data_IF_480691470704
#
_entry.id   IF_480691470704
#
_cell.length_a   1.000
_cell.length_b   1.000
_cell.length_c   1.000
_cell.angle_alpha   90.00
_cell.angle_beta   90.00
_cell.angle_gamma   90.00
#
_symmetry.space_group_name_H-M   'P 1'
#
loop_
_entity.id
_entity.type
_entity.pdbx_description
1 polymer ?
#
# COMPACT_ATOMS: atom_id res chain seq x y z
N UNK A 1 8.43 11.50 6.76
CA UNK A 1 7.79 10.55 5.68
C UNK A 1 7.72 9.21 6.49
N UNK A 2 6.26 8.28 6.71
CA UNK A 2 6.15 7.55 7.10
C UNK A 2 6.64 6.46 6.18
N UNK A 3 7.15 5.21 6.84
CA UNK A 3 8.35 4.34 5.82
C UNK A 3 7.60 3.55 5.95
N UNK A 4 6.55 2.57 6.53
CA UNK A 4 6.08 1.37 6.80
C UNK A 4 4.61 1.17 6.40
N UNK A 5 3.67 1.77 7.00
CA UNK A 5 1.77 2.25 6.96
C UNK A 5 1.78 3.23 8.03
N UNK A 6 0.81 4.52 7.27
CA UNK A 6 0.48 5.04 8.18
C UNK A 6 -1.07 5.19 7.56
N UNK A 7 -1.92 5.82 8.47
CA UNK A 7 -3.41 6.05 8.62
C UNK A 7 -3.75 6.57 9.35
N UNK A 8 -5.42 7.24 9.81
CA UNK A 8 -5.98 7.80 10.65
C UNK A 8 -6.77 6.54 11.50
N UNK A 9 -7.13 6.65 12.80
CA UNK A 9 -8.01 6.26 13.73
C UNK A 9 -8.71 6.71 14.44
N UNK A 10 -10.42 7.12 13.82
CA UNK A 10 -11.21 7.10 14.52
C UNK A 10 -11.62 7.34 16.09
N UNK A 11 -11.92 8.31 16.91
CA UNK A 11 -11.90 9.03 18.08
C UNK A 11 -13.80 8.54 18.10
N UNK A 12 -13.66 7.21 17.96
CA UNK A 12 -15.88 6.67 18.14
C UNK A 12 -15.73 5.52 19.54
N UNK A 13 -16.62 5.07 19.82
CA UNK A 13 -17.23 3.85 20.45
C UNK A 13 -16.48 2.54 19.78
N UNK A 14 -16.75 2.63 18.53
CA UNK A 14 -16.19 1.95 17.11
C UNK A 14 -14.80 1.89 16.55
N UNK A 15 -13.67 2.35 16.93
CA UNK A 15 -12.93 3.24 16.16
C UNK A 15 -12.28 2.75 14.69
N UNK A 16 -12.79 3.06 14.00
CA UNK A 16 -12.12 2.95 12.84
C UNK A 16 -11.15 3.33 11.65
N UNK A 17 -10.05 2.23 11.47
CA UNK A 17 -9.15 2.90 10.59
C UNK A 17 -9.55 3.28 8.90
N UNK A 18 -9.22 4.53 8.66
CA UNK A 18 -9.66 5.31 7.65
C UNK A 18 -8.06 5.44 7.01
N UNK A 19 -7.93 5.26 5.40
CA UNK A 19 -6.67 5.52 4.67
C UNK A 19 -7.17 5.57 3.23
N UNK A 20 -7.17 6.45 2.49
CA UNK A 20 -7.52 7.25 1.27
C UNK A 20 -5.85 7.62 0.52
N UNK A 21 -4.76 7.70 1.41
CA UNK A 21 -3.42 7.81 0.36
C UNK A 21 -2.53 7.04 0.89
N UNK A 22 -2.12 5.90 0.97
CA UNK A 22 -0.61 4.92 1.27
C UNK A 22 0.42 5.69 1.24
N UNK A 23 0.60 6.69 0.37
CA UNK A 23 2.15 7.88 0.37
C UNK A 23 1.77 9.13 1.54
N UNK A 24 0.54 9.25 1.82
CA UNK A 24 0.74 10.59 2.85
C UNK A 24 -0.48 10.02 3.66
N UNK A 25 -0.53 10.00 5.10
CA UNK A 25 -1.60 10.61 6.08
C UNK A 25 -2.33 11.85 5.82
N UNK A 26 -1.42 12.79 5.79
CA UNK A 26 -1.65 14.31 5.31
C UNK A 26 -2.89 14.34 4.31
N UNK A 27 -2.38 13.57 3.27
CA UNK A 27 -3.47 13.70 1.90
C UNK A 27 -4.53 12.98 2.19
N UNK A 28 -4.82 11.56 3.34
CA UNK A 28 -6.23 11.19 3.41
C UNK A 28 -6.82 12.46 4.27
N UNK A 29 -6.37 13.21 5.62
CA UNK A 29 -7.16 13.87 6.01
C UNK A 29 -7.49 14.84 5.16
N UNK A 30 -6.88 15.51 4.33
CA UNK A 30 -7.34 16.72 3.37
C UNK A 30 -8.64 15.99 2.47
N UNK A 31 -8.41 15.11 2.13
CA UNK A 31 -9.94 14.46 1.34
C UNK A 31 -11.13 14.62 2.46
N UNK A 32 -10.84 13.59 3.42
CA UNK A 32 -11.56 12.98 4.21
C UNK A 32 -12.31 14.75 5.34
N UNK A 33 -11.44 15.90 5.01
CA UNK A 33 -11.49 17.25 6.41
C UNK A 33 -11.83 16.94 7.44
N UNK A 34 -11.64 15.82 8.18
CA UNK A 34 -11.43 15.61 9.67
C UNK A 34 -11.04 16.74 10.52
N UNK A 35 -11.85 16.59 11.68
CA UNK A 35 -11.44 17.80 12.77
C UNK A 35 -10.94 17.08 13.18
N UNK A 36 -9.36 17.97 14.16
CA UNK A 36 -8.20 17.10 14.94
C UNK A 36 -8.73 16.86 15.65
N UNK A 37 -9.97 16.66 16.56
CA UNK A 37 -10.49 16.09 17.92
C UNK A 37 -10.97 14.68 17.06
N UNK A 38 -11.31 14.65 16.32
CA UNK A 38 -11.91 13.33 15.55
C UNK A 38 -11.22 11.71 15.32
N UNK A 39 -9.94 12.51 15.17
CA UNK A 39 -8.74 11.01 14.70
C UNK A 39 -7.67 11.08 15.23
N UNK A 40 -6.79 10.06 15.51
CA UNK A 40 -5.46 9.46 15.66
C UNK A 40 -4.30 9.69 14.77
N UNK A 41 -3.19 10.05 14.71
CA UNK A 41 -2.68 9.04 13.56
C UNK A 41 -1.97 7.91 14.24
N UNK A 42 -1.82 6.76 13.06
CA UNK A 42 -1.07 5.66 13.40
C UNK A 42 -0.07 5.50 12.16
N UNK A 43 1.22 4.90 12.53
CA UNK A 43 1.96 4.62 11.94
C UNK A 43 2.37 3.17 12.89
N UNK A 44 2.90 2.29 11.43
CA UNK A 44 3.61 1.11 11.57
C UNK A 44 5.26 1.65 11.80
N UNK A 45 6.14 1.45 12.61
CA UNK A 45 7.33 1.89 12.32
C UNK A 45 8.61 1.46 12.30
N UNK A 46 8.44 -0.11 12.11
CA UNK A 46 9.93 -1.10 12.25
C UNK A 46 9.40 -2.00 11.32
N UNK A 47 8.17 -3.37 11.32
CA UNK A 47 8.37 -4.48 11.47
C UNK A 47 6.96 -4.79 11.45
N UNK A 48 6.67 -6.24 11.02
CA UNK A 48 5.15 -6.74 10.73
C UNK A 48 4.90 -6.90 12.40
N UNK A 49 4.82 -6.72 13.10
CA UNK A 49 4.54 -6.89 14.72
C UNK A 49 3.47 -5.34 15.11
N UNK A 50 2.63 -5.79 16.50
CA UNK A 50 2.13 -4.79 16.60
C UNK A 50 2.49 -3.90 17.51
N UNK A 51 3.77 -4.40 17.90
CA UNK A 51 4.86 -3.80 18.74
C UNK A 51 5.42 -2.33 17.74
N UNK A 52 5.62 -2.53 16.79
CA UNK A 52 5.92 -1.41 15.85
C UNK A 52 4.52 -0.36 15.62
N UNK A 53 3.79 -0.64 15.70
CA UNK A 53 2.63 0.22 15.57
C UNK A 53 2.35 1.28 16.65
N UNK A 54 2.42 2.61 16.39
CA UNK A 54 2.72 3.36 16.96
C UNK A 54 1.22 4.33 16.64
N UNK A 55 0.69 5.31 17.73
CA UNK A 55 0.01 5.87 17.76
C UNK A 55 0.11 7.61 18.32
N UNK A 56 -0.16 8.42 17.39
CA UNK A 56 -0.25 9.50 18.03
C UNK A 56 -1.09 10.33 19.07
N UNK A 57 -1.03 10.22 19.63
CA UNK A 57 -1.60 10.54 21.27
C UNK A 57 -1.59 12.07 21.77
N UNK A 58 -2.83 12.81 22.19
CA UNK A 58 -2.93 13.99 22.66
C UNK A 58 -3.05 13.73 24.24
N UNK A 59 -2.30 14.85 24.95
CA UNK A 59 -2.00 14.65 26.67
C UNK A 59 -3.27 14.32 27.56
N UNK A 60 -3.08 12.87 28.04
CA UNK A 60 -4.01 12.14 28.80
C UNK A 60 -4.91 11.11 28.19
N UNK A 61 -4.52 10.59 27.07
CA UNK A 61 -4.82 10.10 25.94
C UNK A 61 -3.85 8.43 26.74
N UNK A 62 -5.11 7.44 26.48
CA UNK A 62 -4.23 6.11 26.11
C UNK A 62 -3.97 5.90 25.18
N UNK A 63 -2.83 5.68 24.64
CA UNK A 63 -2.10 5.03 23.32
C UNK A 63 -2.34 3.53 23.23
N UNK A 64 -2.89 2.82 24.15
CA UNK A 64 -2.80 1.34 23.90
C UNK A 64 -4.04 0.92 24.03
N UNK A 65 -5.11 1.83 24.10
CA UNK A 65 -6.29 1.70 23.77
C UNK A 65 -6.45 1.91 22.58
N UNK A 66 -6.15 2.93 21.71
CA UNK A 66 -6.17 2.88 20.15
C UNK A 66 -5.08 1.94 19.46
N UNK A 67 -4.24 1.35 20.19
CA UNK A 67 -3.35 0.45 19.35
C UNK A 67 -3.90 -1.13 19.75
N UNK A 68 -4.71 -1.19 20.77
CA UNK A 68 -5.67 -2.63 20.91
C UNK A 68 -6.74 -2.84 20.27
N UNK A 69 -7.84 -1.48 19.96
CA UNK A 69 -8.69 -1.53 18.92
C UNK A 69 -8.06 -1.70 17.46
N UNK A 70 -6.94 -0.96 16.79
CA UNK A 70 -6.52 -1.24 15.65
C UNK A 70 -6.05 -2.90 15.84
N UNK A 71 -5.65 -3.37 16.38
CA UNK A 71 -4.46 -5.01 16.17
C UNK A 71 -6.22 -6.09 16.52
N UNK A 72 -7.28 -5.68 17.17
CA UNK A 72 -8.39 -6.30 17.44
C UNK A 72 -8.97 -6.62 16.20
N UNK A 73 -8.88 -5.72 14.89
CA UNK A 73 -9.06 -5.28 13.53
C UNK A 73 -8.44 -6.43 12.87
N UNK A 74 -6.96 -5.79 13.01
CA UNK A 74 -5.98 -6.08 11.99
C UNK A 74 -5.11 -6.93 12.89
N UNK A 75 -4.72 -7.81 13.33
CA UNK A 75 -3.91 -8.59 14.22
C UNK A 75 -2.32 -8.72 13.40
N UNK A 76 -2.21 -8.72 11.97
CA UNK A 76 -1.31 -8.39 10.88
C UNK A 76 -0.93 -7.34 10.35
N UNK A 77 0.08 -6.42 9.87
CA UNK A 77 -0.18 -5.25 9.47
C UNK A 77 -0.49 -5.37 8.15
N UNK A 78 -0.06 -6.81 7.29
CA UNK A 78 -0.90 -7.06 6.33
C UNK A 78 -2.37 -6.66 5.99
N UNK A 79 -2.77 -7.50 6.91
CA UNK A 79 -4.55 -7.03 7.25
C UNK A 79 -4.73 -5.55 7.12
N UNK A 80 -3.95 -4.94 7.78
CA UNK A 80 -4.31 -3.55 8.24
C UNK A 80 -4.02 -3.02 6.68
N UNK A 81 -2.44 -2.88 5.44
CA UNK A 81 -2.27 -2.21 4.69
C UNK A 81 -3.86 -3.14 3.59
N UNK A 82 -4.26 -4.34 3.52
CA UNK A 82 -5.14 -5.09 2.76
C UNK A 82 -6.80 -4.25 2.80
N UNK A 83 -7.00 -3.58 3.72
CA UNK A 83 -8.08 -2.84 4.27
C UNK A 83 -8.08 -1.31 3.52
N UNK A 84 -6.77 -0.58 3.83
CA UNK A 84 -6.43 0.04 2.94
C UNK A 84 -6.15 0.49 1.59
N UNK A 85 -6.37 -0.67 0.66
CA UNK A 85 -5.90 -1.03 -0.10
C UNK A 85 -7.51 -0.71 -0.58
N UNK A 86 -8.17 -1.41 0.02
CA UNK A 86 -9.77 -1.78 -0.44
C UNK A 86 -10.40 -0.41 -0.29
N UNK A 87 -10.31 0.43 1.09
CA UNK A 87 -10.67 1.54 1.05
C UNK A 87 -10.78 2.57 -0.29
N UNK A 88 -9.00 2.63 -0.98
CA UNK A 88 -8.37 2.99 -1.69
C UNK A 88 -9.43 3.07 -2.91
N UNK A 89 -9.45 1.72 -3.16
CA UNK A 89 -9.66 1.36 -4.26
C UNK A 89 -11.39 1.01 -4.66
N UNK A 90 -12.47 1.37 -3.31
CA UNK A 90 -13.97 1.57 -3.07
C UNK A 90 -13.92 3.25 -3.32
N UNK A 91 -12.86 4.12 -3.81
CA UNK A 91 -12.91 5.33 -3.17
C UNK A 91 -12.95 5.48 -4.63
N UNK A 92 -12.73 5.38 -5.64
CA UNK A 92 -12.88 5.10 -7.28
C UNK A 92 -12.00 6.21 -7.84
N UNK A 93 -10.68 6.86 -6.68
CA UNK A 93 -9.37 7.61 -7.17
C UNK A 93 -8.47 6.52 -7.60
N UNK A 94 -8.35 7.53 -8.62
CA UNK A 94 -6.90 6.77 -9.30
C UNK A 94 -5.40 7.07 -8.28
N UNK A 95 -5.28 5.94 -7.33
CA UNK A 95 -4.61 6.35 -6.12
C UNK A 95 -3.08 5.64 -6.56
N UNK A 96 -2.08 6.05 -6.41
CA UNK A 96 -0.78 5.59 -5.75
C UNK A 96 -0.49 4.35 -4.94
N UNK A 97 0.04 3.44 -4.63
CA UNK A 97 0.37 2.59 -4.03
C UNK A 97 1.35 2.04 -3.84
N UNK A 98 2.23 2.76 -2.74
CA UNK A 98 3.45 3.09 -1.42
C UNK A 98 3.27 1.48 -0.62
N UNK A 99 4.11 0.76 -1.29
CA UNK A 99 4.17 -0.54 -0.79
C UNK A 99 5.80 -0.94 -0.81
N UNK A 100 6.89 -0.15 -0.57
CA UNK A 100 8.10 -0.20 -0.79
C UNK A 100 8.41 -0.88 0.11
N UNK A 101 8.29 -1.16 1.45
CA UNK A 101 8.49 -1.74 2.65
C UNK A 101 8.10 -3.24 3.04
N UNK A 102 7.38 -3.85 1.83
CA UNK A 102 7.19 -5.06 2.29
C UNK A 102 8.30 -5.90 1.74
N UNK A 103 8.47 -6.92 2.36
CA UNK A 103 9.68 -7.80 1.95
C UNK A 103 9.15 -9.19 1.59
N UNK A 104 7.90 -9.30 2.49
CA UNK A 104 6.99 -10.49 1.38
C UNK A 104 5.93 -10.10 0.68
N UNK A 105 5.51 -10.86 -0.25
CA UNK A 105 3.94 -10.44 -1.06
C UNK A 105 2.65 -11.63 -0.47
N UNK A 106 3.35 -12.41 0.54
CA UNK A 106 2.28 -13.59 1.13
C UNK A 106 1.23 -12.24 2.03
N UNK A 107 -0.15 -12.91 1.41
CA UNK A 107 -1.45 -12.11 2.14
C UNK A 107 -1.90 -10.91 1.47
N UNK A 108 -1.03 -10.42 0.51
CA UNK A 108 -1.08 -9.17 -0.23
C UNK A 108 -2.62 -9.33 -1.05
N UNK A 109 -3.61 -8.25 -1.15
CA UNK A 109 -4.63 -8.30 -2.09
C UNK A 109 -4.27 -6.87 -2.85
N UNK A 110 -3.97 -6.87 -4.17
CA UNK A 110 -4.11 -6.01 -4.83
C UNK A 110 -5.50 -6.07 -5.20
N UNK A 111 -5.87 -4.91 -6.23
CA UNK A 111 -6.83 -4.66 -7.03
C UNK A 111 -6.91 -5.34 -8.17
N UNK A 112 -7.86 -5.38 -9.01
CA UNK A 112 -7.75 -5.81 -10.54
C UNK A 112 -7.05 -4.82 -11.42
N UNK A 113 -7.21 -3.98 -11.02
CA UNK A 113 -6.38 -2.35 -11.82
C UNK A 113 -5.90 -1.17 -10.89
N UNK A 114 -5.31 -0.72 -11.39
CA UNK A 114 -4.74 0.34 -10.57
C UNK A 114 -4.56 1.50 -11.51
N UNK A 115 -5.23 2.83 -11.02
CA UNK A 115 -4.72 4.08 -11.92
C UNK A 115 -3.80 3.98 -11.59
N UNK A 116 -3.13 4.46 -10.53
CA UNK A 116 -1.54 5.08 -10.55
C UNK A 116 -0.45 4.01 -10.55
N UNK A 117 0.79 4.31 -9.87
CA UNK A 117 1.83 3.38 -9.90
C UNK A 117 1.76 2.67 -8.64
N UNK A 118 2.46 1.46 -9.01
CA UNK A 118 2.56 0.13 -7.66
C UNK A 118 3.95 0.39 -7.08
N UNK A 119 4.44 0.34 -6.08
CA UNK A 119 5.72 0.19 -5.50
C UNK A 119 6.46 -0.88 -4.30
N UNK A 120 6.86 -1.90 -5.00
CA UNK A 120 6.77 -3.31 -4.25
C UNK A 120 8.63 -3.37 -4.08
N UNK A 121 9.41 -2.40 -4.07
CA UNK A 121 10.82 -2.56 -4.55
C UNK A 121 11.47 -2.96 -3.84
N UNK A 122 11.01 -3.57 -2.69
CA UNK A 122 11.98 -3.93 -1.24
C UNK A 122 11.36 -6.02 -1.30
N UNK A 123 10.61 -5.89 -2.30
CA UNK A 123 10.15 -7.73 -2.65
C UNK A 123 11.59 -8.12 -2.94
N UNK A 124 12.42 -9.41 -2.61
CA UNK A 124 13.06 -9.93 -3.73
C UNK A 124 13.03 -11.33 -3.91
N UNK A 125 11.73 -12.05 -3.92
CA UNK A 125 10.93 -12.89 -4.81
C UNK A 125 9.76 -12.45 -5.02
N UNK A 126 9.21 -13.43 -6.21
CA UNK A 126 7.83 -13.11 -6.87
C UNK A 126 6.79 -13.99 -6.01
N UNK A 127 7.41 -14.85 -4.82
CA UNK A 127 6.43 -15.44 -3.99
C UNK A 127 5.43 -14.72 -3.42
N UNK A 128 3.46 -16.01 -3.87
CA UNK A 128 2.95 -14.96 -3.18
C UNK A 128 2.24 -14.24 -4.07
N UNK A 129 3.17 -13.19 -4.88
CA UNK A 129 2.70 -12.29 -5.62
C UNK A 129 1.40 -12.58 -6.60
N UNK A 130 0.91 -11.49 -6.52
CA UNK A 130 -0.12 -11.13 -7.83
C UNK A 130 -0.63 -10.02 -7.75
N UNK A 131 -0.08 -9.35 -9.37
CA UNK A 131 -0.10 -8.00 -9.88
C UNK A 131 -1.35 -7.70 -10.42
N UNK A 132 -2.14 -6.65 -10.48
CA UNK A 132 -2.91 -6.50 -11.45
C UNK A 132 -2.46 -6.58 -12.92
N UNK A 133 -4.18 -7.01 -13.79
CA UNK A 133 -4.11 -6.83 -14.88
C UNK A 133 -3.91 -5.80 -15.53
N UNK A 134 -3.58 -4.30 -15.23
CA UNK A 134 -3.00 -2.99 -15.65
C UNK A 134 -2.87 -2.17 -14.98
N UNK A 135 -1.31 -1.36 -15.07
CA UNK A 135 -1.27 -0.05 -13.84
C UNK A 135 -1.13 1.05 -14.77
N UNK A 136 -1.64 2.08 -14.80
CA UNK A 136 -1.77 3.29 -15.20
C UNK A 136 -0.30 3.88 -15.16
N UNK A 137 0.26 3.68 -13.96
CA UNK A 137 1.60 4.37 -13.51
C UNK A 137 2.39 3.51 -13.79
N UNK A 138 3.57 3.26 -12.91
CA UNK A 138 5.13 2.39 -13.08
C UNK A 138 4.74 1.27 -12.19
N UNK A 139 5.51 0.29 -11.89
CA UNK A 139 5.67 -0.57 -11.39
C UNK A 139 7.14 -1.19 -10.52
N UNK A 140 7.41 -1.20 -9.60
CA UNK A 140 8.58 -1.05 -9.11
C UNK A 140 8.71 -2.63 -8.39
N UNK A 141 9.09 -3.37 -9.30
CA UNK A 141 10.06 -4.64 -8.40
C UNK A 141 11.74 -4.64 -8.53
N UNK A 142 12.42 -3.56 -8.27
CA UNK A 142 13.76 -3.26 -8.38
C UNK A 142 14.79 -4.28 -8.02
N UNK A 143 13.91 -4.42 -6.72
CA UNK A 143 14.90 -5.80 -5.86
C UNK A 143 14.28 -7.42 -6.16
N UNK A 144 13.75 -7.83 -6.72
CA UNK A 144 13.81 -9.14 -7.51
C UNK A 144 14.83 -9.92 -7.83
N UNK A 145 15.13 -11.08 -7.64
CA UNK A 145 16.69 -11.33 -7.53
C UNK A 145 16.03 -12.23 -8.91
N UNK A 146 14.87 -13.35 -9.17
CA UNK A 146 14.45 -14.20 -10.08
C UNK A 146 13.00 -13.93 -10.86
N UNK A 147 12.85 -13.83 -12.17
CA UNK A 147 11.40 -13.87 -12.53
C UNK A 147 10.54 -14.89 -12.22
N UNK A 148 11.35 -15.94 -11.70
CA UNK A 148 10.45 -17.28 -12.13
C UNK A 148 8.96 -17.01 -10.67
N UNK A 149 7.90 -17.58 -11.69
CA UNK A 149 6.66 -17.25 -10.99
C UNK A 149 5.77 -15.81 -11.40
N UNK A 150 7.19 -15.11 -11.86
CA UNK A 150 6.70 -13.83 -12.00
C UNK A 150 5.54 -13.61 -13.22
N UNK A 151 4.68 -12.67 -13.20
CA UNK A 151 3.34 -12.40 -13.86
C UNK A 151 3.44 -11.05 -13.69
N UNK A 152 3.93 -10.67 -14.74
CA UNK A 152 3.76 -9.05 -15.38
C UNK A 152 2.13 -9.06 -15.60
N UNK A 153 1.79 -7.26 -15.08
CA UNK A 153 0.98 -6.14 -16.08
C UNK A 153 0.51 -6.60 -17.75
N UNK A 154 -0.47 -7.26 -17.78
CA UNK A 154 -0.78 -6.91 -19.76
C UNK A 154 -0.62 -5.45 -19.97
N UNK A 155 -0.55 -4.19 -19.11
CA UNK A 155 -0.41 -2.96 -19.57
C UNK A 155 0.41 -1.88 -18.26
N UNK A 156 1.80 -1.86 -18.76
CA UNK A 156 1.95 -0.83 -17.62
C UNK A 156 1.97 0.96 -18.57
N UNK A 157 1.46 1.76 -18.66
CA UNK A 157 1.02 3.25 -18.66
C UNK A 157 2.45 4.14 -18.38
N UNK A 158 3.68 3.89 -17.32
CA UNK A 158 4.89 4.45 -17.12
C UNK A 158 5.93 3.34 -17.45
N UNK A 159 6.70 3.41 -15.99
CA UNK A 159 7.61 2.92 -16.18
C UNK A 159 7.35 1.12 -15.55
N UNK A 160 8.71 0.30 -15.71
CA UNK A 160 8.64 -1.24 -15.11
C UNK A 160 10.17 -1.40 -14.68
N UNK A 161 10.55 -1.50 -13.05
CA UNK A 161 11.35 -1.45 -12.83
C UNK A 161 11.51 -2.76 -11.92
N UNK A 162 12.91 -3.70 -12.82
CA UNK A 162 13.27 -5.07 -12.54
C UNK A 162 14.63 -5.09 -12.40
N UNK A 163 15.34 -4.30 -11.87
CA UNK A 163 17.03 -4.13 -12.22
C UNK A 163 17.78 -5.05 -11.23
N UNK A 164 17.63 -5.70 -10.58
CA UNK A 164 18.14 -6.95 -9.74
C UNK A 164 17.91 -8.48 -10.07
N UNK A 165 16.92 -8.53 -11.21
CA UNK A 165 16.84 -9.78 -12.21
C UNK A 165 17.99 -10.12 -12.19
N UNK A 166 18.90 -11.72 -12.07
CA UNK A 166 20.14 -12.45 -12.31
C UNK A 166 19.95 -13.09 -14.21
N UNK A 167 18.62 -13.31 -14.17
CA UNK A 167 17.79 -13.32 -15.40
C UNK A 167 16.87 -13.19 -15.67
N UNK A 168 16.29 -12.90 -17.10
CA UNK A 168 14.72 -12.81 -17.33
C UNK A 168 14.25 -13.95 -17.94
N UNK A 169 15.11 -14.84 -18.22
CA UNK A 169 14.50 -16.08 -18.67
C UNK A 169 13.43 -16.96 -18.62
N UNK A 170 12.36 -16.65 -19.41
CA UNK A 170 11.28 -17.04 -19.10
C UNK A 170 9.92 -16.17 -18.70
N UNK A 171 10.27 -14.86 -19.21
CA UNK A 171 9.66 -13.55 -18.38
C UNK A 171 9.12 -13.35 -19.36
N UNK A 172 7.86 -13.22 -19.47
CA UNK A 172 6.78 -12.41 -20.58
C UNK A 172 6.67 -10.92 -20.22
N UNK A 173 7.08 -9.73 -21.11
CA UNK A 173 6.87 -8.52 -20.51
C UNK A 173 5.30 -8.29 -21.38
N UNK A 174 4.64 -7.18 -20.81
CA UNK A 174 3.52 -6.29 -20.91
C UNK A 174 3.37 -6.13 -22.24
N UNK A 175 2.06 -6.44 -22.98
CA UNK A 175 1.88 -6.04 -24.05
C UNK A 175 1.91 -4.66 -24.62
N UNK A 176 2.06 -3.54 -23.26
CA UNK A 176 2.29 -2.01 -23.64
C UNK A 176 3.31 -1.49 -22.33
N UNK A 177 4.11 -0.40 -22.31
CA UNK A 177 5.10 0.02 -21.42
C UNK A 177 5.12 1.24 -22.04
N UNK A 178 4.88 2.25 -21.28
CA UNK A 178 4.84 3.92 -21.53
C UNK A 178 3.56 4.56 -22.22
N UNK A 179 2.71 3.93 -22.72
CA UNK A 179 1.21 3.85 -23.28
C UNK A 179 0.15 4.52 -22.44
N UNK A 180 0.85 5.39 -21.60
CA UNK A 180 0.03 5.98 -20.69
C UNK A 180 -0.40 7.78 -21.11
N UNK A 181 -0.38 7.78 -22.24
CA UNK A 181 -1.36 9.23 -22.04
C UNK A 181 -2.55 9.18 -23.13
N UNK A 182 -3.40 8.99 -22.24
CA UNK A 182 -4.95 9.85 -22.64
C UNK A 182 -5.00 10.83 -21.64
N UNK A 183 -4.91 11.77 -21.16
CA UNK A 183 -5.72 13.01 -20.79
C UNK A 183 -7.40 12.93 -20.78
N UNK A 184 -8.05 12.63 -20.19
CA UNK A 184 -9.32 12.99 -20.48
C UNK A 184 -9.70 14.42 -19.35
N UNK A 185 -10.67 15.33 -19.88
CA UNK A 185 -10.64 16.47 -19.08
C UNK A 185 -12.07 16.02 -17.77
#
# INVERSE_FOLDING_TARGET
MCQFLSGLVTIEKHPKVLCLDLTSHDATLAILKLKPETYREFEWTREDTGDSLDIRVMPGEDRNEFKSAILAKFPRRIDCINDCIRQMAESGRNLNYDLHSLTSAEGLKLPDSIGGWLDLRSLTSAEGLKLPDSIGGGLDLRSLTSAEGLKLPDSIGGWLYLSSLTSAEGLKLPDSIGGGSTSAA
#
